data_IF_827231628781
#
_entry.id   IF_827231628781
#
_cell.length_a   1.000
_cell.length_b   1.000
_cell.length_c   1.000
_cell.angle_alpha   90.00
_cell.angle_beta   90.00
_cell.angle_gamma   90.00
#
_symmetry.space_group_name_H-M   'P 1'
#
loop_
_entity.id
_entity.type
_entity.pdbx_description
1 polymer ?
#
# COMPACT_ATOMS: atom_id res chain seq x y z
N UNK A 1 20.31 16.20 22.67
CA UNK A 1 19.46 16.97 22.79
C UNK A 1 19.44 18.00 21.21
N UNK A 2 20.14 18.47 20.75
CA UNK A 2 20.34 19.36 19.25
C UNK A 2 20.47 18.09 18.34
N UNK A 3 21.44 17.55 18.10
CA UNK A 3 21.87 15.88 17.09
C UNK A 3 19.99 15.32 17.22
N UNK A 4 19.16 14.56 18.40
CA UNK A 4 17.88 14.02 18.73
C UNK A 4 16.71 14.63 17.88
N UNK A 5 16.80 16.01 18.13
CA UNK A 5 15.95 16.74 17.28
C UNK A 5 16.09 17.16 15.78
N UNK A 6 17.24 17.25 15.33
CA UNK A 6 17.56 17.08 13.97
C UNK A 6 17.45 15.73 13.51
N UNK A 7 17.31 14.45 14.37
CA UNK A 7 16.75 13.34 13.80
C UNK A 7 15.66 12.74 14.05
N UNK A 8 15.14 13.49 14.35
CA UNK A 8 13.46 13.49 14.70
C UNK A 8 12.60 14.31 13.49
N UNK A 9 13.50 15.59 13.02
CA UNK A 9 13.27 16.62 12.31
C UNK A 9 13.46 15.98 10.68
N UNK A 10 14.23 15.53 10.52
CA UNK A 10 14.85 14.46 9.39
C UNK A 10 13.53 13.55 9.02
N UNK A 11 13.42 12.67 10.32
CA UNK A 11 12.25 11.69 9.94
C UNK A 11 11.27 11.79 9.61
N UNK A 12 10.42 13.07 10.42
CA UNK A 12 9.28 13.99 10.08
C UNK A 12 9.21 14.28 8.58
N UNK A 13 10.20 15.24 7.96
CA UNK A 13 10.12 15.39 6.73
C UNK A 13 10.42 14.30 6.01
N UNK A 14 11.34 13.37 6.13
CA UNK A 14 10.88 11.95 5.16
C UNK A 14 9.38 11.11 5.12
N UNK A 15 8.57 11.13 6.19
CA UNK A 15 7.65 10.74 6.38
C UNK A 15 6.44 11.63 5.82
N UNK A 16 6.55 12.79 5.87
CA UNK A 16 5.93 13.75 5.33
C UNK A 16 5.81 13.84 3.60
N UNK A 17 6.99 13.78 3.34
CA UNK A 17 7.56 13.20 1.85
C UNK A 17 6.38 11.64 1.51
N UNK A 18 6.86 11.08 1.72
CA UNK A 18 5.91 9.62 1.79
C UNK A 18 4.99 9.68 1.65
N UNK A 19 3.85 10.27 2.38
CA UNK A 19 2.45 10.52 2.81
C UNK A 19 2.24 11.33 1.36
N UNK A 20 2.88 12.62 1.41
CA UNK A 20 2.39 13.85 0.37
C UNK A 20 2.65 13.07 -0.91
N UNK A 21 3.50 11.59 -1.30
CA UNK A 21 3.06 10.93 -2.53
C UNK A 21 2.47 10.35 -2.78
N UNK A 22 1.90 9.46 -1.32
CA UNK A 22 0.93 8.43 -1.34
C UNK A 22 -0.53 9.40 -1.50
N UNK A 23 -0.91 10.33 -0.95
CA UNK A 23 -1.89 11.19 -1.56
C UNK A 23 -1.75 11.67 -2.77
N UNK A 24 -0.60 12.22 -3.65
CA UNK A 24 -0.70 12.19 -4.48
C UNK A 24 -1.41 11.27 -5.69
N UNK A 25 -0.73 9.99 -5.15
CA UNK A 25 -1.20 9.05 -6.39
C UNK A 25 -2.55 8.61 -6.34
N UNK A 26 -3.61 8.73 -5.04
CA UNK A 26 -5.31 8.78 -4.94
C UNK A 26 -5.37 10.10 -5.88
N UNK A 27 -4.83 11.13 -5.45
CA UNK A 27 -5.57 12.24 -6.02
C UNK A 27 -5.61 12.53 -7.92
N UNK A 28 -4.36 11.47 -8.64
CA UNK A 28 -4.10 11.40 -10.18
C UNK A 28 -5.02 10.10 -10.45
N UNK A 29 -5.35 9.28 -9.63
CA UNK A 29 -6.01 8.01 -9.40
C UNK A 29 -7.39 8.54 -9.76
N UNK A 30 -8.28 9.51 -9.04
CA UNK A 30 -9.22 10.41 -9.30
C UNK A 30 -9.50 10.88 -10.32
N UNK A 31 -8.61 11.99 -10.59
CA UNK A 31 -8.67 12.30 -11.27
C UNK A 31 -8.76 11.92 -12.96
N UNK A 32 -7.42 10.78 -13.20
CA UNK A 32 -7.83 9.83 -14.64
C UNK A 32 -9.35 9.51 -14.82
N UNK A 33 -9.47 8.99 -13.21
CA UNK A 33 -11.09 8.51 -13.61
C UNK A 33 -11.80 9.07 -13.88
N UNK A 34 -11.86 10.85 -13.28
CA UNK A 34 -12.80 11.84 -13.48
C UNK A 34 -12.86 11.69 -15.27
N UNK A 35 -11.63 11.73 -16.08
CA UNK A 35 -11.79 11.83 -17.45
C UNK A 35 -12.37 11.00 -18.15
N UNK A 36 -12.46 9.79 -17.35
CA UNK A 36 -13.44 8.72 -18.16
C UNK A 36 -15.26 8.83 -17.86
N UNK A 37 -15.29 9.84 -17.30
CA UNK A 37 -16.75 10.31 -16.88
C UNK A 37 -17.30 10.14 -15.08
N UNK A 38 -18.12 10.50 -15.10
CA UNK A 38 -19.01 10.29 -13.57
C UNK A 38 -19.40 9.26 -13.13
N UNK A 39 -19.66 8.23 -13.87
CA UNK A 39 -19.59 7.00 -13.52
C UNK A 39 -18.79 6.11 -13.52
N UNK A 40 -17.32 5.83 -13.95
CA UNK A 40 -16.32 5.29 -13.80
C UNK A 40 -15.60 6.41 -12.58
N UNK A 41 -15.95 7.30 -12.48
CA UNK A 41 -15.51 8.34 -11.12
C UNK A 41 -16.18 7.41 -10.27
N UNK A 42 -17.29 7.43 -9.68
CA UNK A 42 -18.33 6.51 -8.25
C UNK A 42 -17.60 5.07 -8.32
N UNK A 43 -17.52 4.63 -9.63
CA UNK A 43 -16.98 3.27 -9.47
C UNK A 43 -15.67 3.38 -8.84
N UNK A 44 -14.41 4.12 -8.97
CA UNK A 44 -13.51 4.18 -8.07
C UNK A 44 -13.67 4.53 -6.63
N UNK A 45 -14.52 5.70 -6.50
CA UNK A 45 -14.53 5.94 -5.00
C UNK A 45 -15.15 4.89 -4.44
N UNK A 46 -16.13 3.64 -5.11
CA UNK A 46 -16.39 2.62 -4.38
C UNK A 46 -15.33 1.83 -4.31
N UNK A 47 -14.57 1.89 -4.78
CA UNK A 47 -12.73 0.62 -4.67
C UNK A 47 -12.36 1.31 -3.69
N UNK A 48 -11.74 2.78 -3.19
CA UNK A 48 -11.20 3.70 -2.45
C UNK A 48 -11.72 2.97 -1.18
N UNK A 49 -12.79 3.11 -0.92
CA UNK A 49 -13.69 2.58 0.77
C UNK A 49 -13.33 1.28 0.69
N UNK A 50 -13.85 -0.17 -0.43
CA UNK A 50 -13.24 -1.24 -0.16
C UNK A 50 -11.68 -1.50 0.00
N UNK A 51 -10.97 -0.44 -0.56
CA UNK A 51 -9.63 -1.58 -0.44
C UNK A 51 -9.06 -0.52 0.99
N UNK A 52 -9.40 0.53 1.13
CA UNK A 52 -9.23 1.38 2.53
C UNK A 52 -9.68 0.52 3.77
N UNK A 53 -11.04 -0.28 3.67
CA UNK A 53 -11.17 -0.91 5.14
C UNK A 53 -10.48 -1.56 4.65
N UNK A 54 -9.63 -2.65 3.44
CA UNK A 54 -9.05 -3.49 3.69
C UNK A 54 -7.46 -3.61 4.07
N UNK A 55 -6.78 -2.28 3.62
CA UNK A 55 -5.87 -1.43 4.01
C UNK A 55 -6.02 -1.57 5.46
N UNK A 56 -7.07 -0.64 6.14
CA UNK A 56 -7.03 -0.89 7.49
C UNK A 56 -6.73 -1.80 8.61
N UNK A 57 -7.20 -3.15 7.65
CA UNK A 57 -7.03 -4.36 8.90
C UNK A 57 -5.49 -5.06 8.79
N UNK A 58 -5.37 -4.82 7.26
CA UNK A 58 -3.79 -5.17 6.98
C UNK A 58 -2.62 -4.43 7.68
N UNK A 59 -3.05 -3.34 7.86
CA UNK A 59 -1.87 -2.46 8.92
C UNK A 59 -1.92 -3.11 10.35
N UNK A 60 -3.22 -3.32 10.86
CA UNK A 60 -3.32 -3.99 12.29
C UNK A 60 -1.95 -4.69 12.73
N UNK A 61 -1.71 -5.73 12.11
CA UNK A 61 -0.53 -6.44 12.50
C UNK A 61 1.00 -5.55 12.58
N UNK A 62 1.02 -4.35 11.19
CA UNK A 62 2.22 -3.40 11.02
C UNK A 62 2.24 -2.62 12.41
N UNK A 63 1.05 -2.08 12.65
CA UNK A 63 1.29 -1.26 14.17
C UNK A 63 1.14 -1.88 15.18
N UNK A 64 1.02 -3.00 15.15
CA UNK A 64 1.24 -4.17 16.79
C UNK A 64 2.90 -3.98 16.76
N UNK A 65 3.53 -4.64 15.50
CA UNK A 65 4.78 -5.26 15.45
C UNK A 65 5.42 -3.87 15.50
N UNK A 66 5.96 -2.95 15.25
CA UNK A 66 6.39 -1.58 14.57
C UNK A 66 7.39 -1.28 15.73
N UNK A 67 6.34 -1.18 17.04
CA UNK A 67 7.38 -0.56 18.21
C UNK A 67 8.44 -1.71 18.89
N UNK A 68 8.18 -3.29 18.53
CA UNK A 68 8.60 -4.12 19.03
C UNK A 68 9.68 -4.43 18.01
N UNK A 69 9.67 -4.21 16.85
CA UNK A 69 10.76 -4.53 15.95
C UNK A 69 11.54 -3.17 16.27
N UNK A 70 11.06 -1.91 16.09
CA UNK A 70 12.25 -0.85 16.57
C UNK A 70 12.76 -0.61 17.46
N UNK A 71 11.87 -1.55 19.01
CA UNK A 71 12.93 -1.87 20.68
C UNK A 71 13.99 -3.05 20.05
N UNK A 72 13.83 -3.93 19.13
CA UNK A 72 14.70 -5.00 18.51
C UNK A 72 15.66 -4.84 18.03
N UNK A 73 15.10 -4.43 17.32
CA UNK A 73 16.80 -3.62 16.12
C UNK A 73 17.40 -2.66 17.00
N UNK A 74 17.31 -1.87 17.32
CA UNK A 74 17.77 -0.53 19.03
C UNK A 74 18.62 -1.60 20.46
N UNK A 75 17.94 -2.65 20.34
CA UNK A 75 18.65 -3.23 21.15
C UNK A 75 19.92 -4.61 20.86
N UNK A 76 19.87 -4.75 19.58
CA UNK A 76 20.66 -5.67 19.00
C UNK A 76 19.99 -7.14 19.35
N UNK A 77 19.11 -7.58 19.51
CA UNK A 77 18.22 -8.62 19.61
C UNK A 77 17.63 -8.86 18.14
N UNK A 78 18.68 -9.89 17.60
CA UNK A 78 18.61 -10.02 15.89
C UNK A 78 16.95 -11.37 16.11
N UNK A 79 17.73 -12.23 17.09
CA UNK A 79 16.56 -13.40 16.92
C UNK A 79 15.42 -12.93 17.41
N UNK A 80 14.91 -11.52 18.02
CA UNK A 80 13.52 -11.17 18.76
C UNK A 80 13.24 -10.46 18.04
N UNK A 81 14.18 -10.22 16.91
CA UNK A 81 13.49 -9.20 15.66
C UNK A 81 13.01 -10.21 14.58
N UNK A 82 13.77 -11.11 14.33
CA UNK A 82 13.30 -12.20 13.32
C UNK A 82 11.92 -13.14 13.65
N UNK A 83 12.09 -12.68 14.98
CA UNK A 83 10.51 -13.70 15.07
C UNK A 83 9.39 -12.90 15.31
N UNK A 84 9.38 -11.58 15.33
CA UNK A 84 8.32 -10.12 15.07
C UNK A 84 8.34 -9.88 13.89
N UNK A 85 9.11 -10.17 13.18
CA UNK A 85 9.05 -9.50 11.53
C UNK A 85 8.73 -10.70 10.77
N UNK A 86 8.83 -12.30 11.41
CA UNK A 86 8.07 -13.27 10.43
C UNK A 86 6.34 -13.40 11.07
N UNK A 87 6.57 -13.01 12.24
CA UNK A 87 4.89 -13.24 12.87
C UNK A 87 3.97 -12.01 12.20
N UNK A 88 4.08 -11.02 11.91
CA UNK A 88 3.78 -9.74 11.57
C UNK A 88 3.53 -10.40 10.42
N UNK A 89 4.58 -10.44 9.42
CA UNK A 89 4.35 -10.54 7.70
C UNK A 89 3.19 -11.68 7.45
N UNK A 90 3.40 -12.97 8.17
CA UNK A 90 2.64 -14.15 8.45
C UNK A 90 1.27 -12.86 8.81
N UNK A 91 0.77 -12.85 9.95
CA UNK A 91 -0.70 -12.19 9.91
C UNK A 91 -0.48 -11.66 8.65
N UNK A 92 -0.01 -10.62 8.55
CA UNK A 92 -0.35 -9.52 7.01
C UNK A 92 -1.00 -10.83 5.93
N UNK A 93 0.06 -11.34 5.70
CA UNK A 93 -0.40 -12.12 4.32
C UNK A 93 -1.72 -12.90 4.65
N UNK A 94 -2.05 -13.63 6.03
CA UNK A 94 -3.37 -14.21 6.14
C UNK A 94 -4.67 -13.17 5.77
N UNK A 95 -4.27 -11.77 6.58
CA UNK A 95 -5.84 -11.10 6.44
C UNK A 95 -5.99 -10.82 4.70
N UNK A 96 -4.36 -10.25 4.34
CA UNK A 96 -4.51 -9.97 2.76
C UNK A 96 -5.30 -11.04 1.81
N UNK A 97 -5.11 -12.70 1.96
CA UNK A 97 -6.14 -13.77 1.00
C UNK A 97 -7.06 -13.65 2.07
N UNK A 98 -7.62 -12.86 2.96
CA UNK A 98 -8.97 -13.30 3.31
C UNK A 98 -9.68 -12.27 2.79
N UNK A 99 -9.13 -10.87 2.55
CA UNK A 99 -10.01 -10.04 2.14
C UNK A 99 -9.82 -10.00 0.29
N UNK A 100 -8.51 -10.50 -0.04
CA UNK A 100 -8.53 -11.04 -1.43
C UNK A 100 -9.56 -11.86 -1.90
N UNK A 101 -9.98 -12.89 -0.88
CA UNK A 101 -11.33 -13.97 -1.06
C UNK A 101 -12.46 -13.41 -1.19
N UNK A 102 -12.76 -12.44 0.24
CA UNK A 102 -14.13 -11.83 0.16
C UNK A 102 -14.19 -10.91 -1.05
N UNK A 103 -13.71 -10.57 -1.38
CA UNK A 103 -13.69 -9.30 -2.93
C UNK A 103 -14.29 -10.04 -3.92
N UNK A 104 -13.26 -11.44 -4.08
CA UNK A 104 -13.33 -11.65 -5.21
C UNK A 104 -14.65 -12.43 -5.36
N UNK A 105 -15.19 -13.55 -4.19
CA UNK A 105 -16.41 -13.51 -4.62
C UNK A 105 -17.82 -13.17 -4.25
N UNK A 106 -17.52 -12.11 -2.54
CA UNK A 106 -18.48 -11.57 -2.84
C UNK A 106 -18.10 -10.03 -3.22
N UNK A 107 -17.23 -9.38 -3.99
CA UNK A 107 -17.16 -8.00 -4.12
C UNK A 107 -18.47 -7.55 -5.02
N UNK A 108 -18.82 -8.19 -5.78
CA UNK A 108 -20.40 -7.49 -6.31
C UNK A 108 -21.58 -7.49 -5.42
N UNK A 109 -21.70 -8.19 -4.48
CA UNK A 109 -22.57 -8.31 -3.37
C UNK A 109 -22.29 -6.71 -2.35
N UNK A 110 -21.13 -6.67 -2.45
CA UNK A 110 -20.46 -5.79 -1.31
C UNK A 110 -20.67 -4.41 -2.30
N UNK A 111 -20.71 -4.29 -3.38
CA UNK A 111 -20.68 -3.36 -4.37
C UNK A 111 -22.43 -2.82 -4.35
N UNK A 112 -22.84 -3.79 -4.54
CA UNK A 112 -25.04 -3.80 -4.54
C UNK A 112 -25.11 -3.56 -3.17
N UNK A 113 -24.43 -3.81 -1.72
CA UNK A 113 -24.42 -2.58 -0.68
C UNK A 113 -24.02 -1.40 -0.36
N UNK A 114 -22.97 -0.96 -1.22
CA UNK A 114 -22.46 0.75 -1.36
C UNK A 114 -23.30 1.80 -2.09
N UNK A 115 -24.15 0.99 -3.21
CA UNK A 115 -24.88 2.18 -4.37
C UNK A 115 -25.78 1.17 -4.90
N UNK A 116 -26.79 1.59 -4.66
CA UNK A 116 -28.34 1.26 -5.46
C UNK A 116 -28.31 1.65 -7.32
N UNK A 117 -27.53 2.25 -7.58
CA UNK A 117 -27.03 2.94 -8.93
C UNK A 117 -27.15 1.91 -9.90
N UNK A 118 -28.09 1.27 -10.45
CA UNK A 118 -27.30 0.11 -11.86
C UNK A 118 -26.16 -0.01 -12.71
N UNK A 119 -25.97 1.74 -12.67
CA UNK A 119 -25.02 2.24 -14.04
C UNK A 119 -23.60 1.84 -13.39
N UNK A 120 -23.60 2.51 -11.91
CA UNK A 120 -21.92 1.82 -11.20
C UNK A 120 -21.74 1.16 -10.67
N UNK A 121 -22.69 0.16 -10.44
CA UNK A 121 -22.75 -1.13 -10.40
C UNK A 121 -22.28 -2.28 -11.63
N UNK A 122 -23.30 -2.15 -12.64
CA UNK A 122 -22.28 -2.35 -14.12
C UNK A 122 -20.92 -1.88 -14.41
N UNK A 123 -20.51 -0.72 -14.12
CA UNK A 123 -19.18 -0.06 -14.45
C UNK A 123 -18.35 -0.98 -12.99
N UNK A 124 -18.59 -1.02 -12.26
CA UNK A 124 -17.70 -1.33 -10.95
C UNK A 124 -17.22 -3.10 -11.10
N UNK A 125 -18.58 -3.96 -11.42
CA UNK A 125 -18.21 -5.22 -12.17
C UNK A 125 -17.40 -5.33 -12.83
N UNK A 126 -16.67 -4.88 -13.80
CA UNK A 126 -15.88 -5.05 -14.87
C UNK A 126 -14.43 -4.60 -13.99
N UNK A 127 -13.98 -3.78 -13.15
CA UNK A 127 -13.00 -3.87 -12.19
C UNK A 127 -12.55 -5.13 -10.90
N UNK A 128 -14.09 -5.26 -10.63
CA UNK A 128 -13.84 -6.04 -9.02
C UNK A 128 -12.90 -7.06 -8.91
N UNK A 129 -12.63 -7.84 -9.87
CA UNK A 129 -11.65 -9.24 -9.78
C UNK A 129 -10.32 -8.15 -10.25
N UNK A 130 -9.93 -7.14 -10.52
CA UNK A 130 -8.96 -6.98 -10.59
C UNK A 130 -8.24 -6.10 -9.38
N UNK A 131 -9.19 -5.63 -8.70
CA UNK A 131 -9.45 -4.72 -7.67
C UNK A 131 -9.33 -5.54 -6.05
N UNK A 132 -9.72 -7.40 -6.13
CA UNK A 132 -9.86 -7.77 -5.27
C UNK A 132 -7.98 -8.70 -5.04
N UNK A 133 -7.34 -8.72 -6.24
CA UNK A 133 -6.20 -8.77 -6.07
C UNK A 133 -5.20 -7.74 -5.36
N UNK A 134 -5.58 -6.49 -5.17
CA UNK A 134 -4.99 -5.68 -4.64
C UNK A 134 -4.27 -5.39 -3.56
N UNK A 135 -5.26 -6.30 -1.92
CA UNK A 135 -5.01 -6.46 -1.18
C UNK A 135 -3.60 -7.29 -1.33
N UNK A 136 -3.52 -8.82 -1.40
CA UNK A 136 -2.29 -9.69 -1.44
C UNK A 136 -1.11 -8.98 -2.23
N UNK A 137 -1.59 -8.15 -3.64
CA UNK A 137 -0.76 -7.36 -3.81
C UNK A 137 0.37 -6.27 -2.89
N UNK A 138 -0.08 -5.43 -2.35
CA UNK A 138 -0.06 -4.62 -1.64
C UNK A 138 0.95 -4.70 0.02
N UNK A 139 0.29 -5.86 0.02
CA UNK A 139 0.27 -6.85 2.06
C UNK A 139 1.94 -6.64 1.91
N UNK A 140 3.21 -6.97 1.15
CA UNK A 140 4.51 -6.70 1.19
C UNK A 140 4.91 -5.33 1.49
N UNK A 141 4.31 -3.94 0.56
CA UNK A 141 4.84 -2.90 0.89
C UNK A 141 3.98 -2.58 2.21
N UNK A 142 2.68 -2.78 2.88
CA UNK A 142 2.10 -2.59 4.15
C UNK A 142 3.25 -3.04 5.52
N UNK A 143 3.52 -4.61 5.00
CA UNK A 143 4.29 -4.96 5.99
C UNK A 143 5.33 -4.55 6.46
N UNK A 144 6.22 -3.75 5.28
CA UNK A 144 7.78 -3.46 5.34
C UNK A 144 7.50 -2.01 5.92
N UNK A 145 6.37 -0.98 6.03
CA UNK A 145 6.39 0.03 6.32
C UNK A 145 6.65 -0.12 8.17
N UNK A 146 6.02 -0.88 8.35
CA UNK A 146 5.85 -1.04 10.04
C UNK A 146 7.16 -1.36 10.23
N UNK A 147 7.67 -2.11 9.87
CA UNK A 147 9.19 -2.31 9.83
C UNK A 147 10.44 -1.40 9.79
N UNK A 148 9.82 -0.66 8.82
CA UNK A 148 10.75 0.57 8.87
C UNK A 148 10.65 1.65 9.51
N UNK A 149 9.12 1.62 9.45
CA UNK A 149 8.79 2.68 10.51
C UNK A 149 9.35 2.61 11.65
N UNK A 150 9.17 1.49 12.48
CA UNK A 150 9.73 0.86 14.13
C UNK A 150 11.15 0.88 13.87
N UNK A 151 12.06 1.15 12.84
CA UNK A 151 13.48 1.10 12.83
C UNK A 151 13.90 2.30 12.45
N UNK A 152 12.87 3.31 12.45
CA UNK A 152 13.08 4.97 12.12
C UNK A 152 13.92 5.07 10.72
N UNK A 153 13.86 4.32 9.90
CA UNK A 153 14.45 3.89 9.06
C UNK A 153 13.88 4.53 7.42
N UNK A 154 13.54 5.79 7.45
CA UNK A 154 12.63 6.61 6.78
C UNK A 154 13.02 6.94 5.59
N UNK A 155 14.42 7.14 5.72
CA UNK A 155 15.21 7.61 4.64
C UNK A 155 14.93 7.16 2.96
N UNK A 156 14.65 5.40 3.89
CA UNK A 156 14.75 4.42 2.59
C UNK A 156 13.04 4.25 2.13
N UNK A 157 12.44 4.57 3.49
CA UNK A 157 10.91 4.65 3.01
C UNK A 157 10.65 5.59 1.73
N UNK A 158 11.11 7.09 1.70
CA UNK A 158 10.95 7.70 1.17
C UNK A 158 11.18 7.83 -0.14
N UNK A 159 12.77 6.96 -0.55
CA UNK A 159 12.97 6.44 -1.35
C UNK A 159 12.50 5.48 -2.40
N UNK A 160 12.18 5.03 -1.58
CA UNK A 160 11.38 3.65 -2.91
C UNK A 160 10.27 4.35 -2.49
N UNK A 161 9.28 5.13 -2.32
CA UNK A 161 7.81 5.37 -2.18
C UNK A 161 8.20 6.84 -3.06
N UNK A 162 9.48 7.49 -3.47
CA UNK A 162 9.35 8.32 -4.84
C UNK A 162 9.81 7.29 -5.93
N UNK A 163 10.41 6.65 -5.56
CA UNK A 163 10.49 5.56 -6.76
C UNK A 163 9.36 4.85 -7.07
N UNK A 164 8.67 4.51 -6.66
CA UNK A 164 7.31 3.27 -7.07
C UNK A 164 6.60 4.65 -7.30
N UNK A 165 6.57 5.64 -6.84
CA UNK A 165 5.38 6.48 -7.17
C UNK A 165 5.62 7.48 -8.78
N UNK A 166 6.99 7.68 -8.83
CA UNK A 166 7.34 8.05 -10.36
C UNK A 166 6.87 7.42 -11.47
N UNK A 167 6.96 5.59 -10.78
CA UNK A 167 6.50 4.83 -11.65
C UNK A 167 4.82 4.52 -11.98
N UNK A 168 4.10 5.15 -10.96
CA UNK A 168 2.91 5.06 -11.06
C UNK A 168 2.45 6.06 -12.00
N UNK A 169 2.61 6.40 -11.86
CA UNK A 169 2.86 7.99 -12.76
C UNK A 169 2.95 8.27 -14.26
N UNK A 170 3.93 7.10 -14.53
CA UNK A 170 4.38 6.97 -16.14
C UNK A 170 3.57 5.72 -16.31
N UNK A 171 3.02 5.10 -15.61
CA UNK A 171 2.06 3.42 -16.05
C UNK A 171 0.81 4.02 -16.08
N UNK A 172 0.39 5.08 -14.97
CA UNK A 172 -1.20 4.92 -15.42
C UNK A 172 -1.38 5.80 -16.88
N UNK A 173 -0.24 7.25 -16.90
CA UNK A 173 -0.62 7.91 -18.01
C UNK A 173 -0.36 7.31 -19.36
N UNK A 174 0.25 6.11 -19.74
CA UNK A 174 0.54 5.00 -20.38
C UNK A 174 -0.74 4.22 -20.61
N UNK A 175 -1.00 3.38 -19.68
CA UNK A 175 -1.55 2.30 -19.63
C UNK A 175 -2.74 2.73 -19.69
N UNK A 176 -3.31 3.76 -19.44
CA UNK A 176 -4.94 4.76 -19.50
C UNK A 176 -5.41 4.62 -21.01
N UNK A 177 -4.13 4.81 -21.66
CA UNK A 177 -4.13 5.17 -23.06
C UNK A 177 -3.87 3.53 -23.97
N UNK A 178 -4.28 2.63 -23.25
CA UNK A 178 -4.09 1.57 -24.24
C UNK A 178 -5.25 0.25 -23.60
N UNK A 179 -5.08 0.34 -21.80
CA UNK A 179 -6.61 -0.53 -21.23
C UNK A 179 -7.55 0.55 -20.82
N UNK A 180 -7.74 1.83 -21.16
CA UNK A 180 -8.97 2.59 -20.87
C UNK A 180 -8.86 2.42 -18.97
N UNK A 181 -9.60 2.26 -18.46
CA UNK A 181 -9.71 2.54 -16.97
C UNK A 181 -9.57 1.35 -16.20
N UNK A 182 -8.86 0.37 -17.20
CA UNK A 182 -8.01 -1.00 -16.53
C UNK A 182 -6.59 0.04 -15.94
N UNK A 183 -6.03 0.47 -17.36
CA UNK A 183 -5.08 1.35 -16.88
C UNK A 183 -4.90 1.80 -15.38
N UNK A 184 -5.70 2.33 -14.81
CA UNK A 184 -5.68 2.83 -13.90
C UNK A 184 -5.18 1.75 -12.36
N UNK A 185 -6.10 0.64 -12.54
CA UNK A 185 -6.00 -0.29 -11.33
C UNK A 185 -4.49 -1.39 -11.87
N UNK A 186 -4.14 -1.02 -13.26
CA UNK A 186 -3.19 -2.21 -13.42
C UNK A 186 -1.75 -0.85 -12.72
N UNK A 187 -1.95 0.12 -13.29
CA UNK A 187 -1.08 1.20 -12.75
C UNK A 187 -0.27 0.91 -10.95
N UNK A 188 -1.69 0.81 -10.69
CA UNK A 188 -1.94 1.14 -8.58
C UNK A 188 -1.51 -0.58 -8.23
N UNK A 189 -1.86 -1.78 -8.75
CA UNK A 189 -1.25 -2.68 -8.67
C UNK A 189 0.42 -2.65 -8.95
N UNK A 190 0.61 -2.40 -10.48
CA UNK A 190 2.69 -1.77 -10.36
C UNK A 190 3.11 -1.20 -9.32
N UNK A 191 2.28 -0.21 -9.01
CA UNK A 191 2.89 0.95 -7.72
C UNK A 191 3.05 -0.14 -6.86
N UNK A 192 2.19 -0.63 -5.94
CA UNK A 192 2.32 -1.43 -4.64
C UNK A 192 3.32 -2.66 -4.80
N UNK A 193 3.65 -3.16 -5.89
CA UNK A 193 4.50 -4.05 -6.59
C UNK A 193 5.56 -3.51 -6.05
N UNK A 194 5.71 -2.64 -6.61
CA UNK A 194 6.88 -1.65 -6.75
C UNK A 194 7.68 -1.70 -5.82
N UNK A 195 6.60 -0.51 -4.75
CA UNK A 195 7.39 -0.34 -3.14
C UNK A 195 7.52 -1.35 -2.48
N UNK A 196 6.83 -2.83 -2.70
CA UNK A 196 7.54 -3.77 -1.43
C UNK A 196 8.39 -4.04 -2.42
N UNK A 197 8.35 -4.73 -3.50
CA UNK A 197 10.13 -5.38 -3.55
C UNK A 197 11.19 -3.76 -3.70
N UNK A 198 10.89 -2.75 -3.54
CA UNK A 198 12.31 -1.85 -3.71
C UNK A 198 12.39 -1.71 -1.80
N UNK A 199 11.17 -1.66 -1.31
CA UNK A 199 11.72 -2.05 0.83
C UNK A 199 11.99 -3.21 0.58
N UNK A 200 11.63 -4.40 0.14
CA UNK A 200 12.31 -5.53 0.20
C UNK A 200 13.82 -5.74 0.47
N UNK A 201 14.49 -5.14 -0.63
CA UNK A 201 15.82 -5.00 -1.30
C UNK A 201 16.34 -3.97 -0.07
N UNK A 202 15.83 -3.24 0.21
CA UNK A 202 16.72 -2.15 1.62
C UNK A 202 16.50 -3.18 2.72
N UNK A 203 15.62 -3.93 2.77
CA UNK A 203 15.27 -5.05 4.03
C UNK A 203 16.49 -5.77 4.42
N UNK A 204 16.64 -6.35 3.09
CA UNK A 204 17.67 -7.63 2.93
C UNK A 204 18.96 -7.19 3.74
N UNK A 205 19.23 -5.87 3.21
CA UNK A 205 20.47 -5.68 2.71
C UNK A 205 20.76 -4.93 4.54
N UNK A 206 19.25 -4.79 5.02
CA UNK A 206 19.63 -4.06 6.82
C UNK A 206 19.66 -5.99 7.52
N UNK A 207 18.90 -7.06 6.66
CA UNK A 207 19.50 -7.62 7.62
C UNK A 207 20.55 -8.43 7.45
N UNK A 208 21.57 -8.21 6.69
CA UNK A 208 22.53 -9.11 5.90
C UNK A 208 23.81 -8.23 7.12
N UNK A 209 23.30 -6.80 7.16
CA UNK A 209 24.19 -5.96 8.28
C UNK A 209 24.27 -6.22 9.95
N UNK A 210 22.80 -6.80 9.83
CA UNK A 210 23.14 -7.35 11.38
C UNK A 210 23.72 -9.08 11.69
N UNK A 211 24.41 -9.36 10.55
CA UNK A 211 25.19 -10.56 11.09
C UNK A 211 26.17 -10.04 10.90
#
# INVERSE_FOLDING_TARGET
PKEDIKLLLESFLNLFIRTGMLQSIYLVGTYVSSSFGATVLASYGIFLQLTGFSYMVIDGPTLGSSPLLGESYGSNRINKFKRIYHNAFFSGILTAIFFTMIYFVFGKNLISLITNIETIRLESYKYIYIVSLIPIISVLSFQLDGAFSGMLKTKEMRNTMIFSSVMYFISIFTLTKIFGNYGVWISYSIFALLRGVSMNYYMKKIIKNLY
#
